data_IF_218529068169
#
_entry.id   IF_218529068169
#
_cell.length_a   1.000
_cell.length_b   1.000
_cell.length_c   1.000
_cell.angle_alpha   90.00
_cell.angle_beta   90.00
_cell.angle_gamma   90.00
#
_symmetry.space_group_name_H-M   'P 1'
#
loop_
_entity.id
_entity.type
_entity.pdbx_description
1 polymer ?
#
# COMPACT_ATOMS: atom_id res chain seq x y z
N UNK A 1 -57.00 -40.67 80.00
CA UNK A 1 -56.34 -41.22 78.79
C UNK A 1 -56.94 -40.24 78.00
N UNK A 2 -56.34 -39.53 77.04
CA UNK A 2 -56.91 -38.61 76.08
C UNK A 2 -56.54 -39.11 74.76
N UNK A 3 -57.51 -38.83 74.01
CA UNK A 3 -57.84 -39.01 72.26
C UNK A 3 -57.96 -37.72 72.03
N UNK A 4 -56.95 -36.89 71.48
CA UNK A 4 -57.25 -35.27 70.56
C UNK A 4 -57.54 -35.84 69.41
N UNK A 5 -58.47 -34.83 68.98
CA UNK A 5 -59.00 -34.56 67.26
C UNK A 5 -57.74 -33.80 66.69
N UNK A 6 -57.83 -34.23 65.34
CA UNK A 6 -56.77 -33.15 64.55
C UNK A 6 -57.67 -33.04 63.35
N UNK A 7 -58.12 -31.75 63.17
CA UNK A 7 -58.46 -31.20 61.75
C UNK A 7 -57.32 -31.31 60.96
N UNK A 8 -58.14 -31.10 59.45
CA UNK A 8 -56.95 -31.12 58.26
C UNK A 8 -56.24 -29.74 58.25
N UNK A 9 -55.09 -30.33 57.45
CA UNK A 9 -53.78 -29.94 57.23
C UNK A 9 -54.48 -29.07 56.01
N UNK A 10 -54.58 -27.60 56.34
CA UNK A 10 -54.78 -26.48 55.07
C UNK A 10 -53.35 -26.78 53.83
N UNK A 11 -54.46 -26.88 52.75
CA UNK A 11 -53.84 -26.80 51.40
C UNK A 11 -53.26 -25.42 51.65
N UNK A 12 -52.32 -24.99 51.80
CA UNK A 12 -51.56 -23.40 51.28
C UNK A 12 -51.75 -23.48 49.27
N UNK A 13 -51.60 -22.44 49.49
CA UNK A 13 -51.53 -21.82 47.97
C UNK A 13 -50.02 -21.81 47.43
N UNK A 14 -49.51 -23.07 46.95
CA UNK A 14 -47.99 -22.21 46.38
C UNK A 14 -47.83 -21.15 45.75
N UNK A 15 -46.78 -20.17 46.33
CA UNK A 15 -46.19 -18.98 45.70
C UNK A 15 -46.15 -18.92 44.84
N UNK A 16 -46.13 -18.50 43.47
CA UNK A 16 -45.04 -18.65 42.06
C UNK A 16 -43.77 -18.47 42.11
N UNK A 17 -42.76 -19.50 42.03
CA UNK A 17 -41.43 -18.67 41.85
C UNK A 17 -40.82 -17.58 41.36
N UNK A 18 -40.07 -16.68 42.16
CA UNK A 18 -39.83 -15.17 41.50
C UNK A 18 -38.88 -15.73 40.42
N UNK A 19 -39.20 -14.65 39.41
CA UNK A 19 -38.18 -15.26 38.00
C UNK A 19 -37.11 -14.85 38.16
N UNK A 20 -36.42 -16.04 37.84
CA UNK A 20 -35.00 -16.09 37.84
C UNK A 20 -33.94 -14.87 37.05
N UNK A 21 -33.43 -13.66 37.81
CA UNK A 21 -32.87 -12.42 37.23
C UNK A 21 -31.34 -13.43 36.60
N UNK A 22 -31.51 -13.58 35.43
CA UNK A 22 -30.55 -13.93 34.38
C UNK A 22 -29.37 -12.74 34.51
N UNK A 23 -28.00 -13.17 35.05
CA UNK A 23 -27.37 -12.49 34.67
C UNK A 23 -26.91 -11.41 33.49
N UNK A 24 -27.38 -10.16 34.28
CA UNK A 24 -27.12 -9.04 32.52
C UNK A 24 -26.20 -9.50 31.56
N UNK A 25 -26.24 -9.89 30.25
CA UNK A 25 -25.20 -9.65 29.49
C UNK A 25 -24.41 -8.46 29.31
N UNK A 26 -22.78 -8.98 29.80
CA UNK A 26 -21.71 -7.67 30.03
C UNK A 26 -21.82 -7.70 28.78
N UNK A 27 -21.58 -5.98 28.36
CA UNK A 27 -21.68 -4.95 27.35
C UNK A 27 -20.41 -5.73 26.48
N UNK A 28 -20.36 -6.07 25.07
CA UNK A 28 -19.24 -6.76 24.26
C UNK A 28 -18.47 -5.44 23.87
N UNK A 29 -17.77 -5.46 24.96
CA UNK A 29 -16.32 -3.89 24.37
C UNK A 29 -15.62 -4.78 23.47
N UNK A 30 -15.56 -5.21 22.59
CA UNK A 30 -14.96 -5.65 20.66
C UNK A 30 -15.07 -4.37 20.14
N UNK A 31 -13.78 -4.26 19.79
CA UNK A 31 -13.09 -3.58 18.76
C UNK A 31 -11.39 -2.70 18.80
N UNK A 32 -11.78 -1.62 20.20
CA UNK A 32 -10.52 -1.47 20.54
C UNK A 32 -9.33 -1.79 20.67
N UNK A 33 -9.41 -2.72 21.85
CA UNK A 33 -8.33 -3.47 22.33
C UNK A 33 -7.78 -4.94 21.51
N UNK A 34 -8.92 -5.07 20.42
CA UNK A 34 -7.67 -5.83 18.98
C UNK A 34 -7.29 -5.43 18.38
N UNK A 35 -7.69 -4.08 18.33
CA UNK A 35 -6.29 -3.05 17.37
C UNK A 35 -5.20 -2.37 18.25
N UNK A 36 -4.99 -2.45 19.01
CA UNK A 36 -3.76 -2.68 20.00
C UNK A 36 -2.87 -3.90 20.35
N UNK A 37 -3.35 -4.66 19.57
CA UNK A 37 -2.84 -6.35 19.26
C UNK A 37 -1.86 -5.47 18.47
N UNK A 38 -0.78 -6.45 18.41
CA UNK A 38 0.11 -6.62 17.55
C UNK A 38 -0.35 -7.17 15.90
N UNK A 39 -0.84 -7.73 16.65
CA UNK A 39 -1.52 -7.78 14.81
C UNK A 39 -2.53 -6.63 13.92
N UNK A 40 -2.99 -5.99 15.36
CA UNK A 40 -3.62 -4.60 14.54
C UNK A 40 -2.56 -3.99 13.94
N UNK A 41 -1.27 -3.82 14.36
CA UNK A 41 -0.46 -3.11 14.13
C UNK A 41 0.00 -3.47 12.58
N UNK A 42 0.15 -4.84 12.85
CA UNK A 42 0.83 -5.11 11.48
C UNK A 42 -0.12 -4.84 10.24
N UNK A 43 -1.65 -5.17 10.56
CA UNK A 43 -2.26 -4.99 9.60
C UNK A 43 -2.93 -3.14 8.98
N UNK A 44 -2.32 -2.38 9.66
CA UNK A 44 -2.40 -1.10 9.51
C UNK A 44 -1.33 -0.86 9.29
N UNK A 45 0.60 -0.81 9.48
CA UNK A 45 1.36 -0.98 8.91
C UNK A 45 1.29 -2.28 7.31
N UNK A 46 0.52 -2.83 7.32
CA UNK A 46 0.44 -3.70 5.67
C UNK A 46 -0.31 -2.68 4.78
N UNK A 47 -1.57 -2.08 5.36
CA UNK A 47 -2.60 -1.40 4.57
C UNK A 47 -2.17 0.21 4.15
N UNK A 48 -1.23 0.78 5.26
CA UNK A 48 -0.01 1.65 4.80
C UNK A 48 0.66 1.61 3.66
N UNK A 49 1.69 0.34 3.76
CA UNK A 49 2.60 0.20 2.78
C UNK A 49 1.73 0.06 1.29
N UNK A 50 0.27 -0.60 1.46
CA UNK A 50 0.06 -1.54 0.35
C UNK A 50 -0.26 -0.12 -0.16
N UNK A 51 -1.23 0.70 0.49
CA UNK A 51 -1.48 2.06 -0.30
C UNK A 51 -0.69 3.20 -0.87
N UNK A 52 0.58 3.50 0.04
CA UNK A 52 2.18 3.73 -0.32
C UNK A 52 2.41 2.96 -1.73
N UNK A 53 2.67 2.06 -1.78
CA UNK A 53 2.85 1.01 -3.27
C UNK A 53 2.18 1.76 -4.01
N UNK A 54 0.91 1.51 -3.66
CA UNK A 54 -0.50 1.52 -5.53
C UNK A 54 0.25 3.43 -5.43
N UNK A 55 0.00 3.93 -4.76
CA UNK A 55 0.97 5.83 -5.06
C UNK A 55 1.91 5.71 -5.82
N UNK A 56 2.67 4.89 -5.00
CA UNK A 56 4.86 5.00 -6.07
C UNK A 56 4.49 4.45 -7.07
N UNK A 57 3.82 3.57 -7.25
CA UNK A 57 3.42 3.00 -8.53
C UNK A 57 3.20 4.13 -9.59
N UNK A 58 1.77 4.48 -9.18
CA UNK A 58 0.87 5.06 -10.11
C UNK A 58 1.59 6.03 -10.90
N UNK A 59 2.72 7.09 -9.68
CA UNK A 59 2.78 8.46 -9.71
C UNK A 59 4.68 8.37 -10.49
N UNK A 60 4.92 7.27 -10.38
CA UNK A 60 6.51 7.26 -10.79
C UNK A 60 6.16 5.92 -12.23
N UNK A 61 5.29 6.16 -13.43
CA UNK A 61 5.16 5.30 -14.18
C UNK A 61 5.98 5.87 -15.14
N UNK A 62 6.98 5.20 -15.38
CA UNK A 62 7.88 5.84 -16.59
C UNK A 62 7.23 6.37 -18.03
N UNK A 63 6.31 5.40 -18.03
CA UNK A 63 5.95 5.70 -19.87
C UNK A 63 4.55 6.59 -20.05
N UNK A 64 4.42 7.30 -18.70
CA UNK A 64 3.28 8.69 -18.33
C UNK A 64 4.53 9.38 -18.48
N UNK A 65 5.23 9.71 -17.55
CA UNK A 65 6.20 10.73 -17.54
C UNK A 65 7.45 10.89 -18.98
N UNK A 66 8.03 9.78 -19.27
CA UNK A 66 8.60 10.44 -20.78
C UNK A 66 7.74 10.53 -22.11
N UNK A 67 6.50 10.48 -22.21
CA UNK A 67 6.21 10.52 -23.64
C UNK A 67 6.24 9.46 -24.23
N UNK A 68 7.24 8.83 -24.59
CA UNK A 68 7.65 7.87 -25.48
C UNK A 68 8.00 6.60 -24.68
N UNK A 69 7.48 5.44 -25.40
CA UNK A 69 8.24 3.96 -24.77
C UNK A 69 9.68 3.48 -25.24
N UNK A 70 10.07 3.22 -24.33
CA UNK A 70 11.61 2.37 -24.81
C UNK A 70 11.79 1.36 -25.66
N UNK A 71 10.52 0.79 -26.50
CA UNK A 71 10.48 0.14 -27.59
C UNK A 71 10.64 1.01 -28.75
N UNK A 72 10.63 2.00 -28.50
CA UNK A 72 9.74 2.78 -29.82
C UNK A 72 11.29 4.02 -30.53
N UNK A 73 11.30 4.31 -29.39
CA UNK A 73 12.90 4.83 -29.46
C UNK A 73 13.70 4.61 -30.57
N UNK A 74 14.28 3.24 -30.61
CA UNK A 74 14.89 2.58 -32.14
C UNK A 74 14.67 3.32 -33.55
N UNK A 75 13.25 3.17 -33.53
CA UNK A 75 12.38 3.42 -34.84
C UNK A 75 12.54 4.92 -34.77
N UNK A 76 12.65 5.91 -33.54
CA UNK A 76 12.36 7.31 -33.99
C UNK A 76 13.85 7.83 -34.25
N UNK A 77 14.59 7.14 -33.56
CA UNK A 77 16.14 7.63 -33.90
C UNK A 77 16.35 7.19 -35.73
N UNK A 78 15.88 6.30 -35.88
CA UNK A 78 16.57 5.55 -37.11
C UNK A 78 15.28 6.52 -38.52
N UNK A 79 13.71 7.28 -38.01
CA UNK A 79 12.90 7.88 -38.76
C UNK A 79 13.84 9.60 -38.65
N UNK A 80 14.63 9.24 -37.55
CA UNK A 80 15.10 10.87 -37.89
C UNK A 80 16.26 10.98 -38.29
N UNK A 81 16.92 9.89 -38.40
CA UNK A 81 18.47 9.52 -39.60
C UNK A 81 18.02 9.56 -40.82
N UNK A 82 16.43 8.79 -41.25
CA UNK A 82 16.52 8.66 -42.71
C UNK A 82 16.08 9.84 -43.22
N UNK A 83 15.00 10.72 -42.67
CA UNK A 83 14.60 11.97 -42.32
C UNK A 83 15.77 13.09 -42.89
N UNK A 84 17.00 12.48 -42.18
CA UNK A 84 18.39 13.45 -42.07
C UNK A 84 19.22 13.26 -43.78
N UNK A 85 19.05 11.84 -44.11
CA UNK A 85 19.46 11.31 -44.64
C UNK A 85 19.12 12.17 -46.15
N UNK A 86 17.62 12.29 -46.43
CA UNK A 86 17.10 12.42 -47.35
C UNK A 86 17.18 13.83 -48.10
N UNK A 87 17.23 14.38 -46.87
CA UNK A 87 17.07 16.12 -46.85
C UNK A 87 18.77 16.62 -47.03
N UNK A 88 19.42 15.97 -46.51
CA UNK A 88 21.22 16.34 -47.06
C UNK A 88 21.33 15.89 -48.32
N UNK A 89 20.48 14.46 -48.79
CA UNK A 89 20.75 15.00 -50.06
C UNK A 89 20.44 15.97 -51.32
N UNK A 90 19.46 16.70 -50.59
CA UNK A 90 18.87 17.53 -51.37
C UNK A 90 19.61 19.02 -50.73
N UNK A 91 20.19 19.06 -50.16
CA UNK A 91 20.58 20.34 -49.74
C UNK A 91 22.50 20.35 -49.33
N UNK A 92 23.12 18.92 -50.19
CA UNK A 92 24.67 18.96 -49.63
C UNK A 92 25.31 20.25 -50.11
N UNK A 93 26.08 21.16 -49.67
CA UNK A 93 26.77 21.70 -50.05
C UNK A 93 25.95 23.48 -50.13
N UNK A 94 24.92 23.56 -50.07
CA UNK A 94 23.75 24.69 -49.60
C UNK A 94 23.95 25.27 -48.51
N UNK A 95 23.50 26.75 -48.32
CA UNK A 95 23.59 27.02 -46.91
C UNK A 95 22.82 26.61 -46.35
N UNK A 96 21.38 26.05 -46.90
CA UNK A 96 20.38 25.30 -45.95
C UNK A 96 20.66 24.21 -45.45
N UNK A 97 22.37 23.50 -45.60
CA UNK A 97 22.54 22.60 -45.05
C UNK A 97 22.51 22.57 -43.06
N UNK A 98 23.34 23.99 -43.22
CA UNK A 98 23.10 24.09 -41.50
C UNK A 98 21.68 24.03 -40.65
N UNK A 99 20.95 24.11 -41.88
CA UNK A 99 19.36 24.13 -40.99
C UNK A 99 18.80 23.00 -40.88
N UNK A 100 19.13 22.00 -42.02
CA UNK A 100 18.87 20.30 -42.10
C UNK A 100 19.61 20.11 -40.82
N UNK A 101 20.76 20.00 -40.85
CA UNK A 101 21.32 19.69 -39.56
C UNK A 101 21.57 19.92 -38.04
N UNK A 102 20.42 21.14 -38.10
CA UNK A 102 20.02 21.44 -36.82
C UNK A 102 18.98 20.86 -36.58
N UNK A 103 17.94 20.68 -37.79
CA UNK A 103 16.46 19.68 -37.24
C UNK A 103 16.61 18.60 -36.70
N UNK A 104 17.69 17.88 -37.96
CA UNK A 104 18.24 16.47 -37.25
C UNK A 104 18.57 16.65 -35.51
N UNK A 105 19.38 17.19 -35.50
CA UNK A 105 20.27 17.58 -33.89
C UNK A 105 18.79 17.34 -32.74
N UNK A 106 17.78 18.33 -33.09
CA UNK A 106 16.56 18.46 -32.16
C UNK A 106 16.03 17.14 -32.22
N UNK A 107 15.34 16.55 -33.23
CA UNK A 107 15.05 15.40 -33.28
C UNK A 107 15.75 14.37 -32.40
N UNK A 108 17.09 14.34 -32.04
CA UNK A 108 18.23 13.33 -31.39
C UNK A 108 18.02 13.55 -30.25
N UNK A 109 17.85 15.14 -30.19
CA UNK A 109 17.73 16.02 -28.44
C UNK A 109 16.71 15.37 -28.21
N UNK A 110 15.40 15.45 -28.70
CA UNK A 110 14.08 14.82 -27.88
C UNK A 110 14.28 13.55 -27.70
N UNK A 111 14.51 12.61 -28.30
CA UNK A 111 14.77 11.41 -27.87
C UNK A 111 15.89 10.94 -26.97
N UNK A 112 16.47 11.72 -27.29
CA UNK A 112 17.25 11.87 -25.32
C UNK A 112 16.70 12.38 -24.47
N UNK A 113 16.24 13.11 -24.81
CA UNK A 113 15.45 13.69 -23.65
C UNK A 113 14.45 12.89 -22.84
N UNK A 114 13.36 11.95 -23.91
CA UNK A 114 12.06 11.37 -23.48
C UNK A 114 13.51 9.80 -23.10
N UNK A 115 14.52 9.59 -23.51
CA UNK A 115 15.33 8.76 -22.20
C UNK A 115 15.51 8.83 -21.43
N UNK A 116 16.12 9.85 -20.95
CA UNK A 116 16.56 10.52 -19.57
C UNK A 116 15.51 10.39 -18.95
N UNK A 117 14.49 11.11 -19.15
CA UNK A 117 13.27 11.10 -18.45
C UNK A 117 12.93 9.54 -17.51
N UNK A 118 12.85 8.90 -18.94
CA UNK A 118 12.23 7.26 -18.61
C UNK A 118 13.43 6.85 -17.43
N UNK A 119 14.70 7.11 -17.87
CA UNK A 119 15.81 6.65 -16.88
C UNK A 119 15.37 6.99 -15.35
N UNK A 120 14.92 7.97 -14.95
CA UNK A 120 15.05 9.59 -14.24
C UNK A 120 14.00 8.39 -13.31
N UNK A 121 12.76 8.71 -14.09
CA UNK A 121 11.38 8.09 -13.42
C UNK A 121 11.59 6.29 -13.04
N UNK A 122 12.61 5.44 -13.74
CA UNK A 122 12.64 4.41 -13.45
C UNK A 122 13.39 4.03 -12.21
N UNK A 123 14.32 4.88 -12.00
CA UNK A 123 15.39 4.92 -11.14
C UNK A 123 14.58 5.60 -9.57
N UNK A 124 13.72 6.50 -9.96
CA UNK A 124 13.13 6.70 -8.37
C UNK A 124 11.86 6.15 -8.09
N UNK A 125 11.31 5.50 -9.65
CA UNK A 125 10.42 4.15 -8.59
C UNK A 125 11.07 2.97 -8.00
N UNK A 126 12.50 2.44 -8.23
CA UNK A 126 12.61 1.84 -7.86
C UNK A 126 13.65 1.85 -6.45
N UNK A 127 14.13 3.33 -6.68
CA UNK A 127 14.36 3.88 -5.03
C UNK A 127 13.26 4.00 -3.91
N UNK A 128 11.85 4.30 -4.40
CA UNK A 128 10.68 4.37 -3.59
C UNK A 128 10.18 2.76 -3.35
N UNK A 129 10.79 1.87 -4.22
CA UNK A 129 10.65 0.77 -3.91
C UNK A 129 11.07 -0.13 -2.58
N UNK A 130 12.45 0.07 -2.83
CA UNK A 130 13.54 -0.09 -2.02
C UNK A 130 13.46 0.71 -0.15
N UNK A 131 12.78 2.08 -0.31
CA UNK A 131 12.70 2.69 0.73
C UNK A 131 11.29 1.62 1.09
N UNK A 132 10.15 1.69 0.68
CA UNK A 132 8.98 0.80 0.78
C UNK A 132 9.35 -0.81 1.83
N UNK A 133 10.14 -1.20 1.07
CA UNK A 133 11.03 -2.67 1.64
C UNK A 133 11.44 -2.45 3.40
N UNK A 134 12.54 -1.33 3.07
CA UNK A 134 13.22 -1.19 4.17
C UNK A 134 12.40 -0.33 5.62
N UNK A 135 11.04 0.55 5.08
CA UNK A 135 10.24 0.78 5.93
C UNK A 135 9.22 -0.47 6.24
N UNK A 136 8.63 -1.50 5.31
CA UNK A 136 7.98 -2.72 5.73
C UNK A 136 9.25 -3.63 7.09
N UNK A 137 10.17 -4.07 6.56
CA UNK A 137 10.94 -4.76 7.51
C UNK A 137 11.46 -3.73 8.42
N UNK A 138 11.79 -2.29 8.77
CA UNK A 138 12.05 -1.83 10.02
C UNK A 138 10.53 -1.82 10.87
N UNK A 139 9.83 -1.68 10.12
CA UNK A 139 8.61 -1.95 10.95
C UNK A 139 8.36 -3.01 11.94
N UNK A 140 8.19 -4.39 11.06
CA UNK A 140 8.20 -5.62 11.61
C UNK A 140 9.26 -5.64 12.69
N UNK A 141 10.64 -5.64 12.75
CA UNK A 141 11.48 -5.98 13.29
C UNK A 141 10.70 -4.65 14.75
N UNK A 142 10.70 -3.74 14.44
CA UNK A 142 9.99 -2.66 15.49
C UNK A 142 8.95 -3.80 16.77
N UNK A 143 7.51 -3.82 15.62
CA UNK A 143 6.27 -4.94 16.13
C UNK A 143 7.24 -5.81 17.28
N UNK A 144 7.42 -6.94 16.03
CA UNK A 144 8.70 -7.79 17.11
C UNK A 144 9.23 -7.59 18.29
N UNK A 145 10.08 -6.63 18.10
CA UNK A 145 10.81 -6.22 19.89
C UNK A 145 9.50 -5.72 20.57
N UNK A 146 8.97 -5.09 20.42
CA UNK A 146 7.91 -4.85 21.59
C UNK A 146 6.90 -5.84 21.69
N UNK A 147 6.24 -6.97 21.01
CA UNK A 147 5.99 -8.25 21.58
C UNK A 147 6.72 -8.78 22.46
N UNK A 148 8.34 -9.25 22.29
CA UNK A 148 9.12 -9.83 23.16
C UNK A 148 8.81 -9.29 24.33
N UNK A 149 9.17 -7.75 23.80
CA UNK A 149 9.47 -6.37 25.51
C UNK A 149 8.21 -6.91 26.93
N UNK A 150 6.92 -6.77 25.42
CA UNK A 150 5.78 -6.71 26.70
C UNK A 150 5.44 -8.47 27.37
N UNK A 151 6.17 -9.47 26.39
CA UNK A 151 5.97 -10.79 27.10
C UNK A 151 6.79 -10.98 28.44
N UNK A 152 8.21 -10.42 28.38
CA UNK A 152 9.01 -10.41 29.54
C UNK A 152 8.49 -9.62 30.54
N UNK A 153 8.05 -8.18 30.26
CA UNK A 153 7.34 -7.54 31.25
C UNK A 153 5.79 -8.22 31.84
N UNK A 154 5.22 -9.17 31.23
CA UNK A 154 4.17 -10.29 32.14
C UNK A 154 4.57 -11.15 33.10
N UNK A 155 5.76 -11.85 32.41
CA UNK A 155 6.46 -12.99 33.08
C UNK A 155 7.56 -12.31 34.44
N UNK A 156 7.37 -11.23 34.65
CA UNK A 156 8.54 -10.77 36.02
C UNK A 156 7.52 -10.11 36.78
N UNK A 157 6.11 -9.89 36.39
CA UNK A 157 5.06 -8.91 37.24
C UNK A 157 4.14 -10.18 38.12
#
# INVERSE_FOLDING_TARGET
MATYETPDAGIMPEVPPTPNHAPAPKPKRLKLAKLRSANGVRIILGSVLALLLIITWSANNPGLQSGSSPSDWKSELSAADLKNTMNNGETKGAPQQTVVNGWYANDIAAVTAAQNTYIAASSARNGNLLMLLGIGMAGELIIRGAERAGINRRATA
#
